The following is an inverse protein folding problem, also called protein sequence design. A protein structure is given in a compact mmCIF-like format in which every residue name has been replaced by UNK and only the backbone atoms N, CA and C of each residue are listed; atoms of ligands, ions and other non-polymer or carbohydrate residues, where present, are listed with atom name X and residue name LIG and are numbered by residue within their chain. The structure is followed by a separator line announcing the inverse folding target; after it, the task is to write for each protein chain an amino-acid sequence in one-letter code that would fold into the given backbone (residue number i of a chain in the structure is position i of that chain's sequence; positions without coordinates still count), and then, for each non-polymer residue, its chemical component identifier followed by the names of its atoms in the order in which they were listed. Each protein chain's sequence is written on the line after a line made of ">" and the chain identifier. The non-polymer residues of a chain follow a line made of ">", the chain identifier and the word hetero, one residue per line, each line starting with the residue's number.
data_IF_854774805421
#
_entry.id   IF_854774805421
#
_cell.length_a   1.000
_cell.length_b   1.000
_cell.length_c   1.000
_cell.angle_alpha   90.00
_cell.angle_beta   90.00
_cell.angle_gamma   90.00
#
_symmetry.space_group_name_H-M   'P 1'
#
loop_
_entity.id
_entity.type
_entity.pdbx_description
1 polymer ?
#
# COMPACT_ATOMS: atom_id res chain seq x y z
N UNK A 1 1.36 25.40 -5.68
CA UNK A 1 0.51 24.11 -6.38
C UNK A 1 0.37 23.28 -5.16
N UNK A 2 -0.73 22.46 -4.84
CA UNK A 2 -0.98 21.46 -3.78
C UNK A 2 -0.16 20.26 -4.27
N UNK A 3 0.31 19.83 -3.27
CA UNK A 3 1.12 18.25 -3.61
C UNK A 3 0.24 17.01 -4.19
N UNK A 4 0.50 16.49 -5.23
CA UNK A 4 -0.08 15.44 -5.53
C UNK A 4 0.71 14.24 -5.77
N UNK A 5 -0.11 13.02 -5.38
CA UNK A 5 0.50 11.92 -5.83
C UNK A 5 -1.01 11.09 -6.99
N UNK A 6 0.12 11.08 -7.97
CA UNK A 6 -0.84 10.26 -8.81
C UNK A 6 -0.59 8.61 -9.00
N UNK A 7 -1.59 7.90 -9.06
CA UNK A 7 -1.62 6.66 -9.12
C UNK A 7 -1.37 6.07 -10.39
N UNK A 8 -0.31 5.11 -10.99
CA UNK A 8 -0.25 4.92 -12.21
C UNK A 8 -0.60 3.28 -12.38
N UNK A 9 0.05 2.55 -13.21
CA UNK A 9 -0.29 1.11 -13.22
C UNK A 9 -0.31 0.34 -11.73
N UNK A 10 -0.91 -0.50 -11.68
CA UNK A 10 -1.29 -1.90 -10.90
C UNK A 10 -0.84 -2.89 -11.75
N UNK A 11 0.26 -3.66 -11.51
CA UNK A 11 0.71 -4.84 -12.20
C UNK A 11 0.54 -5.88 -11.05
N UNK A 12 -0.22 -7.09 -11.22
CA UNK A 12 -0.17 -8.26 -10.28
C UNK A 12 0.15 -9.66 -11.49
N UNK A 13 1.45 -10.31 -10.97
CA UNK A 13 1.85 -11.44 -11.62
C UNK A 13 1.89 -12.54 -10.46
N UNK A 14 1.07 -13.76 -10.95
CA UNK A 14 1.03 -14.89 -10.55
C UNK A 14 2.36 -15.47 -10.40
N UNK A 15 3.16 -15.56 -8.93
CA UNK A 15 3.90 -16.56 -8.74
C UNK A 15 3.70 -18.22 -8.73
N UNK A 16 5.02 -18.82 -8.36
CA UNK A 16 4.88 -20.28 -8.61
C UNK A 16 4.22 -20.88 -6.94
N UNK A 17 3.88 -19.55 -6.42
CA UNK A 17 2.95 -20.37 -5.01
C UNK A 17 1.67 -20.26 -5.86
N UNK A 18 0.61 -21.39 -4.94
CA UNK A 18 -0.59 -21.70 -5.21
C UNK A 18 -1.17 -20.12 -5.43
N UNK A 19 -1.04 -19.19 -4.19
CA UNK A 19 -2.01 -17.88 -3.78
C UNK A 19 -0.67 -17.09 -4.17
N UNK A 20 0.13 -17.09 -4.64
CA UNK A 20 1.28 -15.95 -4.75
C UNK A 20 1.05 -15.49 -5.27
N UNK A 21 1.14 -13.76 -5.11
CA UNK A 21 0.90 -12.83 -6.24
C UNK A 21 1.84 -12.07 -6.06
N UNK A 22 2.96 -11.58 -7.02
CA UNK A 22 4.02 -10.17 -7.39
C UNK A 22 3.20 -8.87 -7.77
N UNK A 23 3.04 -8.22 -7.01
CA UNK A 23 2.51 -6.50 -7.14
C UNK A 23 3.42 -5.57 -7.18
N UNK A 24 2.96 -4.74 -8.51
CA UNK A 24 4.10 -3.84 -8.68
C UNK A 24 2.81 -2.37 -8.65
N UNK A 25 3.00 -1.62 -7.97
CA UNK A 25 2.08 0.03 -8.12
C UNK A 25 3.27 0.97 -8.60
N UNK A 26 3.08 1.51 -9.87
CA UNK A 26 3.70 2.68 -10.54
C UNK A 26 3.16 3.90 -10.45
N UNK A 27 3.26 5.23 -10.15
CA UNK A 27 3.16 6.41 -9.92
C UNK A 27 3.98 7.86 -10.41
N UNK A 28 3.45 8.70 -10.05
CA UNK A 28 3.76 10.05 -9.91
C UNK A 28 3.51 11.01 -8.86
N UNK A 29 4.51 11.37 -8.42
CA UNK A 29 4.88 12.79 -7.88
C UNK A 29 5.27 14.20 -8.45
N UNK A 30 3.98 15.04 -7.83
CA UNK A 30 4.00 16.34 -8.78
C UNK A 30 4.02 17.51 -6.81
N UNK A 31 5.57 18.12 -7.08
CA UNK A 31 5.86 19.22 -5.47
C UNK A 31 4.65 20.20 -5.87
N UNK A 32 4.90 20.96 -5.10
CA UNK A 32 4.42 22.36 -4.86
C UNK A 32 5.12 23.95 -6.15
N UNK A 33 6.41 23.00 -6.11
CA UNK A 33 6.72 24.06 -7.23
C UNK A 33 7.24 23.10 -8.63
N UNK A 34 6.41 22.23 -8.81
CA UNK A 34 6.60 21.56 -10.37
C UNK A 34 8.11 20.53 -9.96
N UNK A 35 8.37 20.03 -8.72
CA UNK A 35 8.93 18.94 -8.72
C UNK A 35 8.24 17.43 -9.02
N UNK A 36 9.09 16.78 -9.67
CA UNK A 36 9.06 15.93 -10.54
C UNK A 36 9.52 14.34 -10.10
N UNK A 37 8.88 13.50 -9.53
CA UNK A 37 9.08 12.19 -8.99
C UNK A 37 8.36 11.14 -9.50
N UNK A 38 9.12 10.23 -10.09
CA UNK A 38 8.16 9.11 -10.56
C UNK A 38 8.86 7.61 -9.38
N UNK A 39 7.43 6.87 -8.86
CA UNK A 39 7.69 5.92 -8.05
C UNK A 39 7.10 4.11 -8.59
N UNK A 40 7.52 3.50 -7.87
CA UNK A 40 7.16 1.96 -7.97
C UNK A 40 7.44 1.59 -6.33
N UNK A 41 5.95 0.98 -6.52
CA UNK A 41 5.88 0.13 -5.11
C UNK A 41 5.89 -1.45 -5.25
N UNK A 42 6.33 -2.15 -4.25
CA UNK A 42 6.56 -3.59 -4.71
C UNK A 42 6.27 -4.44 -3.28
N UNK A 43 5.19 -5.50 -3.58
CA UNK A 43 5.12 -6.55 -2.19
C UNK A 43 4.78 -7.75 -3.08
N UNK A 44 5.44 -9.15 -2.15
CA UNK A 44 4.70 -10.02 -2.87
C UNK A 44 3.96 -11.28 -1.79
N UNK A 45 2.97 -11.47 -2.21
CA UNK A 45 2.25 -12.68 -1.11
C UNK A 45 2.81 -13.70 -0.81
N UNK A 46 3.55 -14.25 0.18
CA UNK A 46 3.97 -14.85 1.12
C UNK A 46 5.81 -14.54 0.65
N UNK A 47 6.14 -13.49 0.38
CA UNK A 47 7.94 -13.25 0.68
C UNK A 47 8.46 -14.13 1.86
N UNK A 48 9.44 -14.53 1.51
CA UNK A 48 10.97 -14.32 2.97
C UNK A 48 11.73 -13.43 2.45
N UNK A 49 12.43 -12.73 2.90
CA UNK A 49 11.88 -11.69 3.97
C UNK A 49 10.61 -10.88 3.39
N UNK A 50 9.65 -11.16 4.44
CA UNK A 50 8.78 -10.35 4.60
C UNK A 50 8.84 -8.82 4.54
N UNK A 51 9.45 -8.39 3.00
CA UNK A 51 9.51 -6.61 3.35
C UNK A 51 8.93 -6.14 1.59
N UNK A 52 8.36 -5.07 1.48
CA UNK A 52 8.08 -4.42 0.46
C UNK A 52 9.88 -3.79 -0.14
N UNK A 53 9.27 -3.44 -1.41
CA UNK A 53 10.32 -2.76 -2.17
C UNK A 53 9.66 -1.16 -2.86
N UNK A 54 10.65 -0.25 -2.78
CA UNK A 54 10.61 0.74 -3.17
C UNK A 54 11.40 1.35 -4.13
N UNK A 55 11.10 2.14 -5.49
CA UNK A 55 12.10 3.27 -6.28
C UNK A 55 11.48 4.06 -6.31
N UNK A 56 12.06 5.34 -6.03
CA UNK A 56 12.08 6.67 -6.63
C UNK A 56 12.85 7.36 -7.26
N UNK A 57 12.30 7.61 -8.56
CA UNK A 57 13.32 8.16 -9.59
C UNK A 57 12.75 9.81 -9.80
N UNK A 58 14.47 10.55 -9.68
CA UNK A 58 14.02 11.78 -10.06
C UNK A 58 15.25 12.53 -10.90
N UNK A 59 14.77 13.52 -11.31
CA UNK A 59 16.11 14.17 -12.24
C UNK A 59 16.29 13.57 -13.65
N UNK A 60 15.15 12.69 -14.46
CA UNK A 60 15.43 12.67 -15.87
C UNK A 60 15.94 13.34 -16.71
N UNK A 61 16.97 12.72 -17.42
CA UNK A 61 17.68 13.80 -18.33
C UNK A 61 18.92 14.79 -17.60
N UNK A 62 18.97 14.98 -16.45
CA UNK A 62 19.86 15.81 -15.34
C UNK A 62 21.33 14.96 -15.13
N UNK A 63 22.11 15.28 -15.23
CA UNK A 63 23.30 14.65 -14.83
C UNK A 63 23.43 14.58 -12.77
N UNK A 64 22.76 15.45 -12.07
CA UNK A 64 22.06 14.97 -10.93
C UNK A 64 20.98 14.35 -10.45
N UNK A 65 20.42 13.52 -11.53
CA UNK A 65 19.72 12.99 -10.97
C UNK A 65 19.87 11.20 -10.99
N UNK A 66 19.06 10.10 -10.46
CA UNK A 66 19.16 9.27 -9.96
C UNK A 66 17.78 8.26 -9.84
N UNK A 67 18.01 7.33 -9.59
CA UNK A 67 16.95 5.86 -8.79
C UNK A 67 17.33 5.75 -7.60
N UNK A 68 16.44 5.76 -6.48
CA UNK A 68 16.68 5.45 -5.05
C UNK A 68 16.01 4.35 -4.99
N UNK A 69 16.89 3.24 -4.25
CA UNK A 69 15.81 2.09 -3.99
C UNK A 69 16.24 1.79 -2.44
N UNK A 70 14.83 1.22 -2.37
CA UNK A 70 14.70 0.99 -0.47
C UNK A 70 13.66 -0.35 -0.60
N UNK A 71 14.25 -0.67 0.54
CA UNK A 71 12.91 -1.37 1.26
C UNK A 71 12.48 -1.18 2.29
N UNK A 72 10.94 -1.79 2.19
CA UNK A 72 10.36 -1.59 3.46
C UNK A 72 9.58 -2.39 4.29
N UNK A 73 10.50 -2.64 5.36
CA UNK A 73 10.05 -3.56 6.48
C UNK A 73 9.21 -3.12 7.56
N UNK A 74 8.80 -4.09 8.06
CA UNK A 74 7.84 -3.72 9.61
C UNK A 74 8.93 -3.59 11.28
N UNK A 75 8.54 -2.28 11.80
CA UNK A 75 9.45 -1.81 12.57
C UNK A 75 8.72 -0.98 13.79
N UNK A 76 9.33 -1.20 14.95
CA UNK A 76 8.48 -0.68 16.33
C UNK A 76 6.85 -0.56 16.09
N UNK A 77 5.90 -2.10 15.59
CA UNK A 77 4.45 -1.81 15.58
C UNK A 77 4.23 -0.91 14.08
N UNK A 78 5.26 -0.08 13.35
CA UNK A 78 4.94 0.74 11.75
C UNK A 78 5.65 0.16 10.91
N UNK A 79 6.70 1.19 10.14
CA UNK A 79 7.42 0.42 8.70
C UNK A 79 8.61 1.54 9.16
N UNK A 80 9.67 0.77 8.80
CA UNK A 80 10.83 1.55 8.38
C UNK A 80 11.35 1.58 6.81
N UNK A 81 12.16 2.26 6.55
CA UNK A 81 13.06 2.44 5.33
C UNK A 81 14.35 1.83 5.12
N UNK A 82 15.20 1.20 4.62
CA UNK A 82 16.61 0.63 4.62
C UNK A 82 16.54 1.37 2.70
N UNK A 83 17.69 2.05 2.98
CA UNK A 83 18.66 2.03 1.02
C UNK A 83 18.73 0.65 0.85
N UNK A 84 19.18 0.27 -0.21
CA UNK A 84 19.64 -1.07 -0.54
C UNK A 84 20.48 -0.95 -2.01
N UNK A 85 21.33 -1.75 -2.13
CA UNK A 85 22.16 -1.98 -3.45
C UNK A 85 21.38 -2.71 -4.34
N UNK A 86 20.17 -3.56 -3.85
CA UNK A 86 19.35 -4.43 -5.38
C UNK A 86 18.54 -3.07 -5.85
N UNK A 87 18.66 -2.92 -7.29
CA UNK A 87 17.38 -2.26 -7.74
C UNK A 87 16.20 -2.87 -7.78
N UNK A 88 15.39 -2.02 -7.81
CA UNK A 88 14.15 -2.89 -7.80
C UNK A 88 13.20 -2.46 -9.15
N UNK A 89 12.85 -1.60 -9.61
CA UNK A 89 12.34 -1.23 -10.69
C UNK A 89 13.02 0.29 -11.32
N UNK A 90 13.02 0.46 -12.79
CA UNK A 90 13.32 1.71 -13.38
C UNK A 90 11.99 2.14 -13.69
N UNK A 91 11.75 3.97 -13.48
CA UNK A 91 10.62 4.70 -13.29
C UNK A 91 11.67 5.91 -14.19
N UNK A 92 9.47 6.67 -14.70
CA UNK A 92 10.14 7.34 -15.82
C UNK A 92 11.18 8.76 -15.72
N UNK A 93 11.09 9.37 -14.43
CA UNK A 93 11.64 10.68 -14.03
C UNK A 93 13.15 9.95 -12.84
N UNK A 94 13.69 8.33 -13.25
CA UNK A 94 14.58 7.89 -12.71
C UNK A 94 15.99 8.13 -13.71
N UNK A 95 17.55 8.39 -13.07
CA UNK A 95 18.87 8.16 -13.89
C UNK A 95 18.95 6.83 -13.99
N UNK A 96 20.48 6.74 -13.63
CA UNK A 96 21.48 5.70 -13.41
C UNK A 96 20.50 5.36 -11.81
N UNK A 97 20.66 3.98 -11.50
CA UNK A 97 20.31 3.04 -10.23
C UNK A 97 21.24 3.71 -9.63
N UNK A 98 21.13 3.88 -8.12
CA UNK A 98 22.13 4.72 -7.12
C UNK A 98 22.23 3.38 -6.69
N UNK A 99 23.74 3.23 -6.04
CA UNK A 99 23.92 2.20 -4.66
C UNK A 99 23.40 2.59 -3.42
N UNK A 100 23.30 2.11 -2.40
CA UNK A 100 22.71 2.48 -0.93
C UNK A 100 23.82 3.70 -0.90
N UNK A 101 25.36 3.60 -0.83
CA UNK A 101 26.19 4.79 -0.30
C UNK A 101 26.16 5.81 -1.32
N UNK A 102 26.44 5.90 -2.47
CA UNK A 102 25.52 6.98 -3.39
C UNK A 102 24.35 7.52 -2.97
N UNK A 103 23.38 6.61 -2.95
CA UNK A 103 21.87 7.22 -2.55
C UNK A 103 22.38 8.29 -0.99
N UNK A 104 22.75 7.47 0.03
CA UNK A 104 23.16 7.89 0.93
C UNK A 104 24.03 9.60 1.26
N UNK A 105 24.72 9.75 0.26
CA UNK A 105 25.51 10.41 -0.08
C UNK A 105 25.15 12.00 -1.37
N UNK A 106 23.54 11.06 -1.95
CA UNK A 106 22.79 12.44 -3.07
C UNK A 106 22.32 13.87 -2.38
N UNK A 107 22.80 14.40 -2.53
CA UNK A 107 22.44 15.83 -1.87
C UNK A 107 20.57 15.57 -1.56
N UNK A 108 20.20 14.73 -3.02
CA UNK A 108 18.59 15.03 -2.65
C UNK A 108 18.14 14.05 -1.77
N UNK A 109 18.02 13.14 -1.54
CA UNK A 109 18.16 12.46 -0.39
C UNK A 109 16.85 12.81 0.77
N UNK A 110 17.45 13.86 1.58
CA UNK A 110 15.91 14.24 2.46
C UNK A 110 14.59 14.65 1.32
N UNK A 111 14.93 15.11 -0.02
CA UNK A 111 13.72 15.32 -0.78
C UNK A 111 13.09 13.55 -1.38
N UNK A 112 13.64 12.92 -1.86
CA UNK A 112 13.43 11.36 -1.78
C UNK A 112 13.02 10.91 -0.85
N UNK A 113 13.04 11.07 0.26
CA UNK A 113 12.27 10.88 1.57
C UNK A 113 11.07 11.62 2.06
N UNK A 114 11.13 12.99 1.47
CA UNK A 114 10.03 13.91 1.63
C UNK A 114 8.97 12.93 0.77
N UNK A 115 9.45 12.77 -0.93
CA UNK A 115 8.53 12.30 -1.59
C UNK A 115 7.95 10.75 -1.03
N UNK A 116 8.81 9.82 -0.72
CA UNK A 116 8.29 8.47 0.15
C UNK A 116 7.06 8.83 1.24
N UNK A 117 7.40 9.43 2.01
CA UNK A 117 6.14 10.06 2.73
C UNK A 117 4.94 10.24 2.19
N UNK A 118 5.15 11.14 1.17
CA UNK A 118 3.99 11.55 0.76
C UNK A 118 3.12 10.60 -0.11
N UNK A 119 3.95 9.73 -0.82
CA UNK A 119 3.33 8.56 -1.02
C UNK A 119 2.92 7.65 -0.46
N UNK A 120 3.03 6.97 0.79
CA UNK A 120 2.62 6.00 1.55
C UNK A 120 1.08 6.89 2.59
N UNK A 121 1.04 8.36 2.15
CA UNK A 121 -0.28 8.75 2.69
C UNK A 121 -1.28 9.07 1.84
N UNK A 122 -1.04 8.94 0.52
CA UNK A 122 -1.71 9.37 -0.31
C UNK A 122 -1.88 8.29 -1.73
N UNK A 123 -1.10 7.40 -1.88
CA UNK A 123 -1.62 6.44 -2.36
C UNK A 123 -2.18 5.46 -1.64
N UNK A 124 -3.47 5.02 -2.59
CA UNK A 124 -4.05 3.85 -1.66
C UNK A 124 -3.66 2.36 -1.83
N UNK A 125 -2.98 2.11 -2.89
CA UNK A 125 -2.10 0.85 -2.85
C UNK A 125 -0.90 0.69 -2.14
N UNK A 126 -0.42 2.20 -1.87
CA UNK A 126 0.59 1.89 -0.63
C UNK A 126 -0.15 1.75 0.27
N UNK A 127 -1.32 1.99 1.29
CA UNK A 127 -2.01 1.61 2.43
C UNK A 127 -2.09 0.19 2.15
N UNK A 128 -2.63 -0.48 0.96
CA UNK A 128 -2.71 -2.20 0.94
C UNK A 128 -1.16 -2.43 0.94
N UNK A 129 -0.32 -1.98 0.49
CA UNK A 129 0.97 -2.78 0.53
C UNK A 129 1.42 -2.63 2.37
N UNK A 130 1.21 -1.56 2.86
CA UNK A 130 1.15 -1.56 4.59
C UNK A 130 0.47 -2.68 5.34
N UNK A 131 -0.65 -2.25 5.19
CA UNK A 131 -1.81 -3.32 5.89
C UNK A 131 -1.33 -5.01 5.84
N UNK A 132 -0.51 -4.84 4.35
CA UNK A 132 0.12 -6.62 3.80
C UNK A 132 1.68 -6.96 4.61
N UNK A 133 2.07 -5.62 4.72
CA UNK A 133 3.57 -5.27 5.71
C UNK A 133 3.52 -5.27 7.52
N UNK A 134 2.35 -4.86 7.34
CA UNK A 134 1.51 -4.80 9.27
C UNK A 134 1.27 -6.15 9.81
N UNK A 135 0.58 -6.99 8.40
CA UNK A 135 -0.33 -8.00 8.72
C UNK A 135 -1.37 -7.36 9.77
N UNK A 136 -2.09 -6.69 9.29
CA UNK A 136 -3.08 -6.49 9.61
C UNK A 136 -4.16 -7.20 10.03
N UNK A 137 -4.86 -7.23 11.31
CA UNK A 137 -5.76 -8.20 11.46
C UNK A 137 -7.41 -7.84 11.44
N UNK A 138 -8.04 -8.65 10.81
CA UNK A 138 -9.63 -7.85 10.87
C UNK A 138 -10.50 -9.25 10.92
N UNK A 139 -11.76 -8.72 11.58
CA UNK A 139 -12.70 -10.19 11.96
C UNK A 139 -14.03 -9.62 10.62
N UNK A 140 -13.90 -10.69 10.65
CA UNK A 140 -15.17 -10.61 9.15
C UNK A 140 -16.12 -11.72 9.86
N UNK A 141 -17.47 -11.50 9.12
CA UNK A 141 -18.38 -12.37 9.72
C UNK A 141 -18.35 -14.05 8.79
N UNK A 142 -18.79 -14.92 9.31
CA UNK A 142 -18.70 -16.02 8.57
C UNK A 142 -18.94 -16.05 7.36
N UNK A 143 -20.34 -15.47 6.69
CA UNK A 143 -20.73 -15.72 5.25
C UNK A 143 -19.65 -14.79 4.90
N UNK A 144 -18.98 -13.65 5.17
CA UNK A 144 -18.38 -13.08 4.14
C UNK A 144 -16.55 -13.89 3.99
N UNK A 145 -16.20 -14.37 5.49
CA UNK A 145 -14.90 -15.33 5.24
C UNK A 145 -15.44 -16.36 4.38
N UNK A 146 -16.39 -17.48 4.60
CA UNK A 146 -16.69 -18.46 3.66
C UNK A 146 -16.90 -17.72 2.14
N UNK A 147 -16.90 -16.55 1.43
CA UNK A 147 -17.32 -16.14 0.58
C UNK A 147 -18.65 -16.28 0.08
N UNK A 148 -19.82 -16.36 1.16
CA UNK A 148 -21.08 -16.77 0.50
C UNK A 148 -22.12 -15.11 0.52
N UNK A 149 -20.96 -14.05 1.09
CA UNK A 149 -21.69 -13.20 1.21
C UNK A 149 -20.25 -11.79 0.50
N UNK A 150 -21.17 -10.97 -0.11
CA UNK A 150 -20.12 -9.69 -0.03
C UNK A 150 -19.60 -8.53 0.61
N UNK A 151 -18.61 -7.90 1.20
CA UNK A 151 -18.65 -7.03 2.57
C UNK A 151 -19.27 -5.90 2.35
N UNK A 152 -20.22 -5.65 3.21
CA UNK A 152 -21.36 -4.33 2.74
C UNK A 152 -21.07 -3.26 3.76
N UNK A 153 -20.14 -3.82 4.49
CA UNK A 153 -19.98 -2.95 6.08
C UNK A 153 -18.52 -2.93 6.41
N UNK A 154 -17.54 -2.10 6.69
CA UNK A 154 -16.62 -1.94 7.06
C UNK A 154 -16.41 -0.94 8.42
N UNK A 155 -15.66 -1.65 9.35
CA UNK A 155 -15.29 -0.52 10.48
C UNK A 155 -13.92 -0.50 10.91
N UNK A 156 -13.07 0.23 11.12
CA UNK A 156 -12.07 0.59 12.35
C UNK A 156 -12.49 1.03 13.49
N UNK A 157 -12.27 -0.35 14.18
CA UNK A 157 -12.67 0.14 15.48
C UNK A 157 -11.99 0.93 16.06
N UNK A 158 -12.61 1.75 17.44
CA UNK A 158 -11.58 3.17 17.84
C UNK A 158 -11.39 2.51 19.13
N UNK A 159 -11.66 1.39 19.80
CA UNK A 159 -10.99 0.69 21.22
C UNK A 159 -10.12 -0.08 20.94
N UNK A 160 -9.87 -0.92 20.01
CA UNK A 160 -8.67 -1.92 19.68
C UNK A 160 -8.17 -2.30 18.60
N UNK A 161 -8.64 -1.21 17.27
CA UNK A 161 -8.07 -0.81 16.59
C UNK A 161 -8.19 -2.02 14.92
N UNK A 162 -9.41 -2.85 15.40
CA UNK A 162 -9.56 -4.15 14.80
C UNK A 162 -10.64 -3.54 13.88
N UNK A 163 -10.03 -4.30 12.47
CA UNK A 163 -10.88 -4.01 11.13
C UNK A 163 -12.17 -5.36 11.38
N UNK A 164 -12.99 -4.48 11.00
CA UNK A 164 -14.46 -5.26 10.94
C UNK A 164 -14.94 -5.02 9.67
N UNK A 165 -15.56 -6.36 9.05
CA UNK A 165 -15.93 -6.80 7.60
C UNK A 165 -17.41 -7.59 7.55
N UNK A 166 -18.25 -6.90 7.06
CA UNK A 166 -19.46 -7.16 7.36
C UNK A 166 -20.13 -7.53 6.59
N UNK A 167 -21.30 -8.28 6.24
CA UNK A 167 -22.05 -9.10 5.13
C UNK A 167 -23.25 -8.52 5.40
N UNK A 168 -24.28 -9.02 4.43
CA UNK A 168 -25.71 -8.98 4.68
C UNK A 168 -26.39 -9.15 6.14
N UNK A 169 -25.98 -10.78 6.23
CA UNK A 169 -25.87 -11.15 7.47
C UNK A 169 -25.64 -10.57 8.81
N UNK A 170 -26.34 -10.53 9.75
CA UNK A 170 -26.27 -9.81 10.97
C UNK A 170 -24.82 -9.98 11.58
N UNK A 171 -23.97 -9.86 12.02
CA UNK A 171 -22.56 -10.43 13.11
C UNK A 171 -22.95 -10.52 13.75
N UNK A 172 -23.23 -12.46 14.83
CA UNK A 172 -23.30 -12.53 16.16
C UNK A 172 -21.75 -13.25 16.19
N UNK A 173 -21.51 -12.16 17.37
CA UNK A 173 -19.94 -11.53 17.78
C UNK A 173 -19.14 -12.78 18.15
N UNK A 174 -20.44 -14.29 18.18
CA UNK A 174 -19.82 -15.52 19.00
C UNK A 174 -19.06 -16.46 17.44
N UNK A 175 -19.54 -15.63 16.06
CA UNK A 175 -19.09 -16.81 14.60
C UNK A 175 -17.99 -16.02 13.92
N UNK A 176 -17.87 -14.97 14.43
CA UNK A 176 -16.57 -13.83 13.76
C UNK A 176 -15.42 -14.61 13.42
N UNK A 177 -15.05 -14.56 12.36
CA UNK A 177 -13.83 -15.44 11.88
C UNK A 177 -12.62 -14.01 11.51
N UNK A 178 -11.11 -14.74 12.41
CA UNK A 178 -10.02 -14.09 12.02
C UNK A 178 -9.19 -13.65 10.89
N UNK A 179 -8.79 -12.59 10.28
CA UNK A 179 -7.98 -13.20 9.40
C UNK A 179 -7.00 -11.52 9.15
N UNK A 180 -6.12 -11.65 7.68
CA UNK A 180 -5.69 -10.29 7.91
C UNK A 180 -5.95 -9.66 6.62
N UNK A 181 -6.35 -8.23 6.67
CA UNK A 181 -6.98 -7.45 5.76
C UNK A 181 -6.87 -7.37 4.38
N UNK A 182 -5.62 -7.34 4.45
CA UNK A 182 -4.82 -7.96 2.91
C UNK A 182 -5.67 -8.80 2.10
N UNK A 183 -5.70 -10.13 2.51
CA UNK A 183 -6.97 -11.16 1.89
C UNK A 183 -8.11 -10.93 1.94
N UNK A 184 -8.82 -10.24 2.21
CA UNK A 184 -9.66 -9.49 1.67
C UNK A 184 -9.93 -8.33 0.77
N UNK A 185 -8.49 -8.06 0.84
CA UNK A 185 -8.24 -6.83 -0.40
C UNK A 185 -8.02 -7.41 -1.48
N UNK A 186 -7.39 -8.70 -1.97
CA UNK A 186 -6.91 -9.84 -2.85
C UNK A 186 -7.36 -10.04 -3.37
N UNK A 187 -9.55 -10.52 -2.46
CA UNK A 187 -10.57 -10.84 -2.79
C UNK A 187 -11.81 -10.13 -3.22
N UNK A 188 -11.26 -9.13 -2.96
CA UNK A 188 -12.33 -7.49 -3.05
C UNK A 188 -11.63 -6.40 -2.99
N UNK A 189 -10.94 -5.88 -4.55
CA UNK A 189 -9.80 -4.61 -4.53
C UNK A 189 -10.69 -3.24 -4.24
N UNK A 190 -12.28 -3.32 -4.29
CA UNK A 190 -12.76 -1.96 -4.59
C UNK A 190 -12.69 -2.03 -2.71
N UNK A 191 -12.08 -2.64 -1.75
CA UNK A 191 -11.72 -2.34 -0.33
C UNK A 191 -10.13 -1.14 -0.48
N UNK A 192 -9.51 -0.99 -1.51
CA UNK A 192 -8.53 0.17 -1.22
C UNK A 192 -9.26 0.98 -1.47
N UNK A 193 -10.24 1.43 -1.88
CA UNK A 193 -10.56 2.90 -1.72
C UNK A 193 -10.99 3.68 -0.08
N UNK A 194 -11.08 2.60 0.80
CA UNK A 194 -11.21 3.07 1.97
C UNK A 194 -10.17 2.29 3.09
N UNK A 195 -8.95 2.09 3.19
CA UNK A 195 -7.82 1.14 3.79
C UNK A 195 -7.50 2.24 4.71
N UNK A 196 -7.64 4.11 4.29
CA UNK A 196 -7.36 4.78 5.19
C UNK A 196 -8.47 5.29 6.48
N UNK A 197 -9.07 4.58 6.57
CA UNK A 197 -10.18 5.20 7.18
C UNK A 197 -9.17 5.02 8.66
N UNK A 198 -9.64 6.18 9.92
CA UNK A 198 -9.40 6.59 10.99
C UNK A 198 -9.87 5.30 11.99
N UNK A 199 -8.91 5.35 13.10
CA UNK A 199 -10.21 4.70 13.87
C UNK A 199 -11.19 5.26 14.38
N UNK A 200 -12.34 4.47 14.94
CA UNK A 200 -14.00 5.00 14.80
C UNK A 200 -14.35 4.85 13.47
N UNK A 201 -13.85 4.90 12.08
CA UNK A 201 -13.49 4.84 10.89
C UNK A 201 -14.85 3.91 10.42
N UNK A 202 -15.74 4.53 9.82
CA UNK A 202 -16.42 3.44 9.06
C UNK A 202 -16.82 3.32 7.31
N UNK A 203 -17.59 2.73 6.59
CA UNK A 203 -17.88 2.84 5.41
C UNK A 203 -18.76 1.60 4.92
N UNK A 204 -20.00 2.03 4.19
CA UNK A 204 -21.12 0.98 3.64
C UNK A 204 -20.84 0.88 1.90
N UNK A 205 -21.44 -0.05 1.51
CA UNK A 205 -21.94 0.12 0.17
C UNK A 205 -23.34 -0.56 -0.21
N UNK A 206 -24.14 -0.80 -1.37
CA UNK A 206 -25.42 -1.46 -1.18
C UNK A 206 -24.69 -2.71 -2.33
N UNK A 207 -23.80 -3.26 -2.49
CA UNK A 207 -23.56 -4.31 -3.08
C UNK A 207 -21.88 -4.63 -3.68
N UNK A 208 -21.62 -6.15 -4.10
CA UNK A 208 -20.33 -6.09 -4.59
C UNK A 208 -20.00 -5.30 -5.57
N UNK A 209 -18.58 -4.24 -5.69
CA UNK A 209 -18.28 -3.58 -6.79
C UNK A 209 -19.34 -2.32 -6.67
N UNK A 210 -20.22 -1.91 -5.61
CA UNK A 210 -20.61 -0.84 -5.65
C UNK A 210 -19.29 0.15 -4.89
N UNK A 211 -19.38 1.48 -5.32
CA UNK A 211 -18.89 2.40 -4.46
C UNK A 211 -18.87 2.48 -2.93
N UNK A 212 -17.96 2.98 -2.44
CA UNK A 212 -18.25 2.62 -0.88
C UNK A 212 -18.58 3.94 -0.53
N UNK A 213 -19.91 4.20 0.43
CA UNK A 213 -20.12 5.77 1.72
C UNK A 213 -20.02 5.81 2.90
N UNK A 214 -19.09 6.80 3.25
CA UNK A 214 -18.42 7.06 4.44
C UNK A 214 -17.31 7.32 4.78
N UNK A 215 -16.87 8.55 5.92
CA UNK A 215 -15.65 8.85 6.46
C UNK A 215 -16.52 9.35 7.74
N UNK A 216 -16.43 7.87 9.03
CA UNK A 216 -17.21 8.65 10.44
C UNK A 216 -15.95 8.39 11.16
#
# INVERSE_FOLDING_TARGET
>A
MEIQVLEGALVEVPTNAVTGMDRRAFGEFIGPQGELASYALGWTTGSDPHVARLSVGIGAGNPGGGTFHAVIFENEGGHAFSLTDDPFERVPQGGPDLTADEARAHEDLPFVWWVTDRILERDRRAWWLRHWLLRTTCVQTLEVFERREPILFVRHDADDGVWRLIGASDADGGTGKTGHLHHAVDEDQSLIDILDLPPGGSATRTGAGSPWNGHF
#
